data_IF_240161660418
#
_entry.id   IF_240161660418
#
_cell.length_a   1.000
_cell.length_b   1.000
_cell.length_c   1.000
_cell.angle_alpha   90.00
_cell.angle_beta   90.00
_cell.angle_gamma   90.00
#
_symmetry.space_group_name_H-M   'P 1'
#
loop_
_entity.id
_entity.type
_entity.pdbx_description
1 polymer ?
#
# COMPACT_ATOMS: atom_id res chain seq x y z
N UNK A 1 -21.53 69.91 -48.96
CA UNK A 1 -22.54 69.84 -48.01
C UNK A 1 -22.88 68.11 -47.94
N UNK A 2 -21.75 67.18 -47.65
CA UNK A 2 -22.00 66.43 -48.36
C UNK A 2 -21.72 65.24 -47.59
N UNK A 3 -20.95 65.44 -46.32
CA UNK A 3 -20.16 64.12 -45.33
C UNK A 3 -21.20 64.00 -44.27
N UNK A 4 -22.71 64.62 -44.39
CA UNK A 4 -23.25 64.10 -43.65
C UNK A 4 -24.40 62.69 -44.06
N UNK A 5 -24.37 62.95 -45.45
CA UNK A 5 -25.60 61.64 -45.60
C UNK A 5 -24.90 60.24 -45.94
N UNK A 6 -23.27 60.30 -46.07
CA UNK A 6 -22.94 59.17 -46.43
C UNK A 6 -22.39 58.45 -44.74
N UNK A 7 -22.75 59.07 -43.74
CA UNK A 7 -22.07 58.64 -42.72
C UNK A 7 -23.74 57.79 -42.09
N UNK A 8 -24.96 58.43 -42.69
CA UNK A 8 -26.18 58.01 -42.33
C UNK A 8 -26.27 56.34 -43.09
N UNK A 9 -26.00 56.50 -44.43
CA UNK A 9 -26.06 55.17 -45.17
C UNK A 9 -25.19 53.93 -44.69
N UNK A 10 -23.94 54.42 -44.35
CA UNK A 10 -23.03 53.63 -43.66
C UNK A 10 -23.43 52.83 -42.33
N UNK A 11 -24.70 53.66 -41.83
CA UNK A 11 -24.76 53.58 -39.96
C UNK A 11 -26.52 52.38 -40.30
N UNK A 12 -26.92 52.61 -41.70
CA UNK A 12 -27.77 51.64 -41.78
C UNK A 12 -27.84 50.37 -42.13
N UNK A 13 -26.30 49.66 -42.33
CA UNK A 13 -26.34 48.37 -42.77
C UNK A 13 -25.15 47.97 -41.52
N UNK A 14 -25.52 48.47 -40.44
CA UNK A 14 -25.65 47.80 -39.42
C UNK A 14 -26.45 46.80 -38.65
N UNK A 15 -26.11 45.83 -39.14
CA UNK A 15 -26.89 44.37 -38.67
C UNK A 15 -28.07 44.45 -37.99
N UNK A 16 -28.97 44.19 -39.21
CA UNK A 16 -30.21 43.59 -38.86
C UNK A 16 -30.03 42.29 -39.09
N UNK A 17 -29.55 41.44 -38.14
CA UNK A 17 -29.72 39.92 -37.86
C UNK A 17 -30.99 39.47 -38.94
N UNK A 18 -31.37 38.46 -39.51
CA UNK A 18 -32.37 37.87 -40.05
C UNK A 18 -33.09 37.41 -38.50
N UNK A 19 -34.75 37.73 -38.57
CA UNK A 19 -35.35 36.97 -37.47
C UNK A 19 -35.32 35.94 -37.34
N UNK A 20 -35.13 35.01 -38.66
CA UNK A 20 -35.00 33.31 -38.43
C UNK A 20 -33.57 32.86 -37.58
N UNK A 21 -32.44 33.69 -37.91
CA UNK A 21 -31.34 33.53 -37.51
C UNK A 21 -31.10 33.93 -35.80
N UNK A 22 -31.93 35.21 -35.36
CA UNK A 22 -31.92 35.31 -34.17
C UNK A 22 -33.00 34.33 -33.30
N UNK A 23 -34.04 33.96 -34.22
CA UNK A 23 -34.81 32.74 -33.06
C UNK A 23 -34.03 31.47 -32.93
N UNK A 24 -33.30 31.16 -34.38
CA UNK A 24 -32.57 29.53 -33.79
C UNK A 24 -31.20 29.99 -32.66
N UNK A 25 -30.71 31.43 -33.18
CA UNK A 25 -29.56 31.78 -32.11
C UNK A 25 -30.00 31.48 -30.46
N UNK A 26 -30.87 32.15 -30.14
CA UNK A 26 -32.17 31.59 -29.23
C UNK A 26 -32.27 30.43 -28.66
N UNK A 27 -33.21 29.33 -29.53
CA UNK A 27 -32.91 28.26 -29.24
C UNK A 27 -32.04 27.76 -29.12
N UNK A 28 -31.07 27.72 -29.64
CA UNK A 28 -29.24 27.12 -29.05
C UNK A 28 -29.29 27.80 -27.47
N UNK A 29 -29.28 29.17 -27.78
CA UNK A 29 -28.77 29.93 -26.19
C UNK A 29 -30.01 28.89 -25.26
N UNK A 30 -31.13 28.57 -25.35
CA UNK A 30 -31.70 27.79 -24.16
C UNK A 30 -31.37 26.53 -24.45
N UNK A 31 -31.25 26.01 -25.21
CA UNK A 31 -30.56 24.15 -25.27
C UNK A 31 -29.53 24.44 -24.32
N UNK A 32 -28.43 24.94 -24.74
CA UNK A 32 -27.15 25.31 -23.78
C UNK A 32 -27.45 25.79 -21.90
N UNK A 33 -28.44 26.58 -21.71
CA UNK A 33 -28.73 26.81 -20.56
C UNK A 33 -29.20 25.97 -19.82
N UNK A 34 -30.03 25.23 -20.47
CA UNK A 34 -30.88 24.28 -19.77
C UNK A 34 -30.07 22.96 -19.68
N UNK A 35 -29.37 22.90 -20.89
CA UNK A 35 -28.21 21.18 -20.87
C UNK A 35 -26.89 22.09 -19.12
N UNK A 36 -26.33 23.09 -19.22
CA UNK A 36 -26.06 23.74 -18.09
C UNK A 36 -26.76 23.67 -16.67
N UNK A 37 -27.90 23.29 -16.61
CA UNK A 37 -28.57 23.47 -15.63
C UNK A 37 -28.51 22.34 -15.34
N UNK A 38 -28.91 21.58 -16.20
CA UNK A 38 -29.29 19.79 -15.60
C UNK A 38 -28.08 19.34 -15.25
N UNK A 39 -26.70 19.46 -15.88
CA UNK A 39 -25.26 19.41 -15.74
C UNK A 39 -24.91 19.91 -14.36
N UNK A 40 -25.92 20.63 -14.11
CA UNK A 40 -24.88 21.40 -12.69
C UNK A 40 -25.81 20.59 -11.44
N UNK A 41 -27.33 20.90 -11.82
CA UNK A 41 -27.79 19.93 -10.60
C UNK A 41 -27.48 18.58 -10.15
N UNK A 42 -27.04 17.50 -11.92
CA UNK A 42 -26.37 16.27 -11.42
C UNK A 42 -25.24 16.16 -10.78
N UNK A 43 -24.19 17.99 -11.10
CA UNK A 43 -23.24 17.76 -10.27
C UNK A 43 -22.97 18.52 -8.90
N UNK A 44 -23.75 18.74 -8.80
CA UNK A 44 -24.40 19.35 -6.98
C UNK A 44 -25.11 18.30 -6.63
N UNK A 45 -25.83 17.28 -6.58
CA UNK A 45 -26.43 16.39 -6.76
C UNK A 45 -25.52 14.66 -6.29
N UNK A 46 -24.25 14.58 -7.49
CA UNK A 46 -22.91 13.89 -6.98
C UNK A 46 -22.50 14.31 -5.91
N UNK A 47 -21.83 16.21 -6.18
CA UNK A 47 -20.95 15.97 -4.88
C UNK A 47 -21.64 15.87 -3.45
N UNK A 48 -23.19 15.81 -3.31
CA UNK A 48 -23.89 16.17 -1.94
C UNK A 48 -23.82 14.29 -1.83
N UNK A 49 -23.42 13.73 -2.98
CA UNK A 49 -23.51 12.32 -2.66
C UNK A 49 -22.52 11.37 -1.97
N UNK A 50 -21.35 12.46 -2.76
CA UNK A 50 -20.19 12.21 -1.67
C UNK A 50 -19.84 13.06 -0.48
N UNK A 51 -20.34 13.96 -0.57
CA UNK A 51 -20.09 14.68 1.22
C UNK A 51 -21.02 13.62 2.10
N UNK A 52 -22.49 12.87 1.59
CA UNK A 52 -23.18 11.93 2.62
C UNK A 52 -22.21 10.90 2.64
N UNK A 53 -21.45 10.05 1.68
CA UNK A 53 -20.93 9.11 2.32
C UNK A 53 -19.48 9.14 3.11
N UNK A 54 -18.85 10.10 2.37
CA UNK A 54 -17.68 10.66 3.27
C UNK A 54 -17.58 11.41 4.82
N UNK A 55 -19.11 11.62 5.41
CA UNK A 55 -19.32 12.25 6.46
C UNK A 55 -18.84 13.99 6.31
N UNK A 56 -18.68 14.08 5.25
CA UNK A 56 -17.93 15.24 4.88
C UNK A 56 -18.69 16.70 4.73
N UNK A 57 -18.57 18.29 5.48
CA UNK A 57 -19.72 18.99 5.44
C UNK A 57 -19.17 19.98 4.08
N UNK A 58 -17.70 19.88 3.82
CA UNK A 58 -17.15 21.16 2.62
C UNK A 58 -16.39 20.29 2.03
N UNK A 59 -16.43 21.44 0.92
CA UNK A 59 -15.19 20.81 -0.23
C UNK A 59 -13.75 20.82 0.20
N UNK A 60 -13.00 21.35 1.46
CA UNK A 60 -12.14 21.74 2.21
C UNK A 60 -11.97 20.71 2.95
N UNK A 61 -12.91 19.86 3.19
CA UNK A 61 -12.69 18.66 3.90
C UNK A 61 -12.37 17.45 3.36
N UNK A 62 -13.34 17.66 2.22
CA UNK A 62 -12.99 16.11 1.51
C UNK A 62 -11.44 16.51 0.80
N UNK A 63 -10.67 17.66 0.40
CA UNK A 63 -9.45 17.83 -0.04
C UNK A 63 -8.34 17.26 1.07
N UNK A 64 -8.95 17.65 2.23
CA UNK A 64 -8.24 17.49 3.50
C UNK A 64 -8.25 15.87 3.89
N UNK A 65 -9.42 14.96 3.44
CA UNK A 65 -9.82 14.10 3.49
C UNK A 65 -8.99 13.11 2.46
N UNK A 66 -8.75 13.79 1.42
CA UNK A 66 -8.33 12.60 0.24
C UNK A 66 -6.53 13.03 0.57
N UNK A 67 -6.18 14.20 1.17
CA UNK A 67 -4.97 14.02 1.69
C UNK A 67 -4.37 13.26 2.64
N UNK A 68 -5.33 12.91 3.51
CA UNK A 68 -5.06 12.24 4.41
C UNK A 68 -5.15 11.23 4.36
N UNK A 69 -5.83 10.53 3.89
CA UNK A 69 -5.96 9.21 3.21
C UNK A 69 -4.50 8.48 2.23
N UNK A 70 -4.60 9.42 1.44
CA UNK A 70 -3.08 9.51 0.62
C UNK A 70 -1.97 9.44 1.37
N UNK A 71 -1.84 10.78 2.97
CA UNK A 71 -0.48 10.30 3.39
C UNK A 71 -0.31 9.00 4.36
N UNK A 72 -1.99 8.50 4.79
CA UNK A 72 -1.43 7.17 5.44
C UNK A 72 -1.50 6.02 4.45
N UNK A 73 -1.87 5.94 3.27
CA UNK A 73 -1.40 5.28 2.03
C UNK A 73 0.06 5.25 1.59
N UNK A 74 0.54 6.11 1.50
CA UNK A 74 2.01 6.29 1.18
C UNK A 74 2.99 5.90 2.44
N UNK A 75 2.45 6.02 3.57
CA UNK A 75 2.82 5.89 5.26
C UNK A 75 3.01 4.22 5.08
N UNK A 76 1.96 3.68 5.21
CA UNK A 76 1.47 2.41 4.96
C UNK A 76 2.25 1.43 3.94
N UNK A 77 2.53 2.12 2.65
CA UNK A 77 3.28 1.72 1.62
C UNK A 77 4.93 1.69 1.99
N UNK A 78 4.96 2.54 2.95
CA UNK A 78 6.53 2.74 2.99
C UNK A 78 7.40 2.19 4.18
N UNK A 79 5.94 2.08 5.02
CA UNK A 79 5.87 0.94 6.39
C UNK A 79 6.41 -0.34 5.88
N UNK A 80 5.62 -1.21 4.99
CA UNK A 80 5.38 -2.42 4.36
C UNK A 80 6.96 -3.02 3.77
N UNK A 81 7.47 -1.51 2.77
CA UNK A 81 8.72 -1.45 2.20
C UNK A 81 10.03 -1.43 2.87
N UNK A 82 9.99 -0.90 3.97
CA UNK A 82 10.81 -1.03 4.58
C UNK A 82 10.99 -1.83 5.76
N UNK A 83 9.89 -2.97 5.91
CA UNK A 83 10.19 -4.08 7.17
C UNK A 83 10.33 -5.34 6.04
N UNK A 84 9.75 -5.30 4.16
CA UNK A 84 10.26 -6.13 3.39
C UNK A 84 11.61 -6.20 3.73
N UNK A 85 12.42 -4.77 3.13
CA UNK A 85 13.60 -4.85 3.09
C UNK A 85 14.93 -4.96 4.63
N UNK A 86 13.94 -4.68 5.61
CA UNK A 86 14.60 -5.10 6.93
C UNK A 86 14.54 -6.35 7.32
N UNK A 87 13.93 -6.81 6.84
CA UNK A 87 14.00 -8.50 6.78
C UNK A 87 14.75 -9.18 6.43
N UNK A 88 15.13 -8.59 4.85
CA UNK A 88 16.58 -9.09 3.84
C UNK A 88 17.54 -8.55 4.76
N UNK A 89 17.46 -7.28 5.74
CA UNK A 89 18.89 -6.99 6.03
C UNK A 89 18.79 -7.50 7.24
N UNK A 90 17.93 -8.68 8.43
CA UNK A 90 18.23 -9.11 9.37
C UNK A 90 17.77 -8.24 10.10
N UNK A 91 17.54 -6.65 10.19
CA UNK A 91 16.99 -6.01 11.07
C UNK A 91 15.72 -6.63 11.89
N UNK A 92 15.79 -6.53 13.66
CA UNK A 92 14.96 -6.77 14.46
C UNK A 92 13.79 -6.23 14.47
N UNK A 93 14.13 -4.76 14.82
CA UNK A 93 13.23 -3.73 15.02
C UNK A 93 12.61 -2.52 13.63
N UNK A 94 11.65 -3.29 12.75
CA UNK A 94 11.09 -2.38 11.52
C UNK A 94 10.45 -1.52 11.95
N UNK A 95 9.89 -1.40 12.70
CA UNK A 95 9.18 -0.02 13.58
C UNK A 95 10.55 1.35 14.02
N UNK A 96 11.38 0.63 14.71
CA UNK A 96 12.44 1.34 15.00
C UNK A 96 12.91 1.68 13.33
N UNK A 97 13.41 0.80 13.05
CA UNK A 97 14.26 0.99 11.50
C UNK A 97 13.08 2.40 10.91
N UNK A 98 11.94 2.27 10.30
CA UNK A 98 10.74 3.23 9.80
C UNK A 98 11.27 4.37 10.92
N UNK A 99 11.17 4.56 12.14
CA UNK A 99 11.41 5.89 12.67
C UNK A 99 12.56 6.62 12.93
N UNK A 100 13.62 5.79 12.81
CA UNK A 100 15.11 6.08 12.82
C UNK A 100 15.27 6.48 10.89
N UNK A 101 15.01 6.11 9.92
CA UNK A 101 15.44 6.45 8.66
C UNK A 101 15.34 7.71 8.27
N UNK A 102 16.62 7.86 7.66
CA UNK A 102 16.50 9.49 6.77
C UNK A 102 14.90 9.44 5.63
N UNK A 103 14.23 10.08 6.06
CA UNK A 103 13.24 10.63 5.10
C UNK A 103 13.69 11.24 3.70
N UNK A 104 15.44 12.04 3.88
CA UNK A 104 15.52 12.72 2.98
C UNK A 104 16.24 12.11 2.17
N UNK A 105 15.20 11.87 0.32
CA UNK A 105 15.38 11.09 -0.99
C UNK A 105 14.70 9.97 -1.16
N UNK A 106 13.88 10.18 -0.06
CA UNK A 106 13.06 8.68 -0.45
C UNK A 106 11.66 9.34 -2.01
N UNK A 107 11.99 8.66 -3.10
CA UNK A 107 10.80 8.57 -3.67
C UNK A 107 9.76 7.88 -4.02
N UNK A 108 8.71 8.33 -3.56
CA UNK A 108 7.77 7.20 -3.63
C UNK A 108 6.60 7.88 -5.73
N UNK A 109 6.89 6.53 -6.43
CA UNK A 109 6.41 7.00 -7.73
C UNK A 109 5.41 6.55 -7.52
N UNK A 110 4.47 7.15 -9.03
CA UNK A 110 3.09 7.19 -9.07
C UNK A 110 2.16 5.63 -8.95
N UNK A 111 3.19 4.50 -9.53
CA UNK A 111 2.63 3.24 -9.34
C UNK A 111 2.74 2.72 -8.21
N UNK A 112 3.23 3.16 -6.66
CA UNK A 112 3.40 2.75 -5.17
C UNK A 112 5.32 2.17 -5.49
N UNK A 113 6.07 2.57 -6.21
CA UNK A 113 7.06 1.71 -6.08
C UNK A 113 7.97 2.81 -4.99
N UNK A 114 8.62 2.51 -3.99
CA UNK A 114 8.97 3.43 -3.16
C UNK A 114 11.10 3.31 -3.35
N UNK A 115 11.56 3.97 -4.06
CA UNK A 115 13.05 4.09 -4.51
C UNK A 115 13.61 4.92 -3.17
N UNK A 116 15.48 4.14 -3.01
CA UNK A 116 16.38 4.23 -1.80
C UNK A 116 15.96 4.08 -0.60
N UNK A 117 14.97 3.35 -0.39
CA UNK A 117 14.17 2.49 1.41
C UNK A 117 15.60 1.63 1.46
N UNK A 118 16.35 0.78 0.56
CA UNK A 118 17.33 0.14 0.56
C UNK A 118 18.76 0.44 0.98
N UNK A 119 19.26 1.53 0.17
CA UNK A 119 20.58 2.46 0.36
C UNK A 119 20.34 3.76 1.89
N UNK A 120 19.41 3.41 2.39
CA UNK A 120 19.03 4.29 3.52
C UNK A 120 18.75 3.22 4.43
N UNK A 121 18.34 2.30 4.34
CA UNK A 121 18.62 0.85 5.67
C UNK A 121 20.14 0.47 5.94
N UNK A 122 20.93 0.49 4.86
CA UNK A 122 21.75 0.13 4.66
C UNK A 122 22.93 1.32 5.50
N UNK A 123 22.67 2.33 5.50
CA UNK A 123 23.45 3.31 5.95
C UNK A 123 23.33 3.37 7.28
N UNK A 124 21.48 2.98 7.94
CA UNK A 124 21.10 3.11 9.15
C UNK A 124 21.47 1.93 9.92
N UNK A 125 21.48 0.73 9.12
CA UNK A 125 22.63 -0.60 10.09
C UNK A 125 23.99 -0.38 10.05
N UNK A 126 24.57 0.59 9.34
CA UNK A 126 25.87 0.93 9.83
C UNK A 126 26.03 1.80 11.02
N UNK A 127 25.16 3.02 10.82
CA UNK A 127 25.02 3.91 12.03
C UNK A 127 25.00 3.49 13.25
N UNK A 128 23.38 2.14 13.14
CA UNK A 128 22.92 1.86 14.30
C UNK A 128 22.74 0.19 14.28
N UNK A 129 24.25 -0.62 14.65
CA UNK A 129 24.37 -1.97 14.21
C UNK A 129 23.63 -2.77 15.54
N UNK A 130 22.66 -1.82 16.27
CA UNK A 130 22.51 -2.73 17.24
C UNK A 130 20.35 -2.84 16.88
N UNK A 131 20.55 -2.22 15.87
CA UNK A 131 19.14 -2.53 14.84
C UNK A 131 19.13 -4.14 14.20
N UNK A 132 20.34 -4.94 13.99
CA UNK A 132 20.83 -6.22 13.30
C UNK A 132 20.49 -6.74 14.66
N UNK A 133 20.34 -8.12 14.25
CA UNK A 133 20.30 -9.34 14.70
C UNK A 133 21.76 -9.51 14.91
N UNK A 134 22.36 -9.25 16.08
CA UNK A 134 23.86 -9.92 16.21
C UNK A 134 23.35 -11.32 16.29
N UNK A 135 24.18 -12.15 15.27
CA UNK A 135 24.15 -13.50 15.18
C UNK A 135 25.23 -13.52 16.34
N UNK A 136 25.16 -14.16 17.29
CA UNK A 136 26.09 -14.50 18.06
C UNK A 136 26.43 -15.98 17.92
N UNK A 137 27.59 -16.26 17.09
CA UNK A 137 28.13 -17.70 16.88
C UNK A 137 27.78 -18.42 17.55
N UNK A 138 26.48 -18.27 18.16
CA UNK A 138 26.54 -19.51 18.97
C UNK A 138 25.45 -20.41 18.46
N UNK A 139 25.83 -21.61 18.10
CA UNK A 139 24.55 -22.80 17.72
C UNK A 139 23.83 -22.32 16.36
N UNK A 140 24.28 -22.83 15.27
CA UNK A 140 23.46 -23.36 14.00
C UNK A 140 22.56 -24.21 14.47
N UNK A 141 21.27 -23.77 15.07
CA UNK A 141 20.10 -24.81 14.85
C UNK A 141 19.71 -24.52 13.26
N UNK A 142 19.85 -26.15 13.27
CA UNK A 142 19.36 -26.49 11.45
C UNK A 142 17.69 -26.39 11.57
N UNK A 143 17.43 -26.19 10.27
CA UNK A 143 15.88 -25.86 10.18
C UNK A 143 15.33 -27.02 10.41
N UNK A 144 14.62 -27.18 11.16
CA UNK A 144 13.89 -28.20 11.62
C UNK A 144 12.84 -28.82 10.75
N UNK A 145 13.22 -29.67 10.33
CA UNK A 145 12.15 -30.46 8.83
C UNK A 145 11.21 -30.89 9.15
N UNK A 146 9.84 -30.78 9.30
CA UNK A 146 9.04 -31.56 9.80
C UNK A 146 8.92 -32.89 10.78
N UNK A 147 8.94 -33.31 11.47
CA UNK A 147 8.99 -34.53 12.26
C UNK A 147 8.86 -34.43 13.93
N UNK A 148 7.77 -33.47 14.81
CA UNK A 148 7.91 -33.46 15.87
C UNK A 148 8.10 -35.05 16.64
N UNK A 149 9.10 -34.70 17.58
CA UNK A 149 9.20 -36.01 18.07
C UNK A 149 8.77 -35.64 19.44
N UNK A 150 7.49 -35.49 19.93
CA UNK A 150 6.76 -35.28 20.84
C UNK A 150 7.51 -35.68 21.99
N UNK A 151 8.53 -34.96 22.70
CA UNK A 151 9.07 -35.23 24.20
C UNK A 151 8.15 -35.62 25.20
N UNK A 152 7.38 -36.51 24.99
CA UNK A 152 6.53 -36.50 26.72
C UNK A 152 7.69 -37.49 27.90
N UNK A 153 8.12 -36.74 28.84
CA UNK A 153 8.71 -37.51 29.71
C UNK A 153 10.30 -37.76 29.88
N UNK A 154 11.21 -37.06 29.22
CA UNK A 154 12.93 -36.51 28.98
C UNK A 154 13.27 -37.11 28.39
N UNK A 155 12.83 -38.13 28.19
CA UNK A 155 13.80 -39.34 26.86
C UNK A 155 13.15 -39.22 25.74
N UNK A 156 14.56 -38.79 25.04
CA UNK A 156 14.26 -38.93 23.11
C UNK A 156 13.84 -40.31 23.06
N UNK A 157 12.61 -40.07 22.30
CA UNK A 157 11.95 -41.65 21.99
C UNK A 157 13.16 -42.06 20.50
N UNK A 158 13.59 -43.05 20.48
CA UNK A 158 14.25 -43.80 19.48
C UNK A 158 13.20 -44.09 17.91
N UNK A 159 13.76 -43.08 17.10
CA UNK A 159 12.87 -43.61 15.73
C UNK A 159 13.11 -44.88 14.76
N UNK A 160 12.79 -45.26 14.12
CA UNK A 160 13.38 -46.29 13.36
C UNK A 160 14.39 -45.99 12.58
N UNK A 161 14.91 -44.84 12.66
CA UNK A 161 16.32 -44.71 11.40
C UNK A 161 17.67 -44.74 12.55
N UNK A 162 17.23 -44.25 13.89
CA UNK A 162 18.05 -44.73 14.78
C UNK A 162 18.29 -45.80 14.90
N UNK A 163 17.01 -46.96 15.05
CA UNK A 163 17.39 -48.46 15.43
C UNK A 163 18.85 -48.82 14.17
N UNK A 164 18.09 -48.52 13.28
CA UNK A 164 19.25 -48.75 11.62
C UNK A 164 20.84 -48.25 11.80
N UNK A 165 20.98 -47.09 12.95
CA UNK A 165 22.11 -46.87 12.91
C UNK A 165 22.89 -47.32 14.37
N UNK A 166 21.98 -47.81 15.00
CA UNK A 166 21.94 -47.96 16.87
C UNK A 166 22.84 -49.56 16.30
N UNK A 167 23.94 -50.01 17.47
CA UNK A 167 24.64 -51.58 17.54
C UNK A 167 23.53 -52.71 18.10
N UNK A 168 23.50 -53.68 17.46
CA UNK A 168 22.68 -54.96 18.06
C UNK A 168 22.63 -54.83 19.77
N UNK A 169 23.34 -54.76 20.11
CA UNK A 169 23.68 -54.53 21.61
C UNK A 169 22.80 -53.46 22.16
N UNK A 170 23.00 -52.06 21.69
CA UNK A 170 21.91 -50.67 21.91
C UNK A 170 20.48 -50.96 21.58
N UNK A 171 20.46 -51.62 20.63
CA UNK A 171 18.65 -52.08 20.44
C UNK A 171 18.23 -52.90 21.59
N UNK A 172 18.48 -53.95 22.13
CA UNK A 172 18.89 -54.83 23.04
C UNK A 172 18.26 -54.77 24.56
N UNK A 173 19.70 -53.58 24.72
CA UNK A 173 19.42 -52.45 25.75
C UNK A 173 18.02 -51.83 25.79
N UNK A 174 17.41 -51.27 24.68
CA UNK A 174 16.43 -50.34 24.47
C UNK A 174 15.07 -51.31 24.54
N UNK A 175 15.47 -52.30 24.07
CA UNK A 175 14.50 -53.51 24.23
C UNK A 175 13.74 -53.69 25.34
N UNK A 176 15.21 -53.99 26.83
CA UNK A 176 14.61 -54.35 27.98
C UNK A 176 14.16 -52.93 28.67
N UNK A 177 14.67 -51.83 28.00
CA UNK A 177 14.24 -50.69 28.89
C UNK A 177 13.13 -50.16 28.38
N UNK A 178 12.02 -50.96 27.26
CA UNK A 178 10.99 -50.47 27.11
C UNK A 178 10.69 -49.25 26.16
N UNK A 179 12.14 -49.21 25.87
CA UNK A 179 12.02 -46.93 25.13
C UNK A 179 11.53 -47.83 23.61
N UNK A 180 11.39 -48.59 23.10
CA UNK A 180 10.85 -49.32 22.26
C UNK A 180 9.81 -49.47 22.03
N UNK A 181 8.83 -49.76 22.88
CA UNK A 181 7.31 -49.98 23.53
C UNK A 181 6.72 -49.07 21.71
N UNK A 182 7.17 -48.28 22.03
CA UNK A 182 6.39 -47.28 20.97
C UNK A 182 6.66 -47.65 19.50
N UNK A 183 7.49 -48.07 19.00
CA UNK A 183 8.00 -48.65 17.91
C UNK A 183 6.79 -50.04 17.42
N UNK A 184 7.12 -50.83 18.53
CA UNK A 184 6.47 -52.35 18.49
C UNK A 184 5.06 -52.42 18.86
N UNK A 185 4.33 -51.49 19.37
CA UNK A 185 2.97 -51.41 19.50
C UNK A 185 2.20 -52.50 20.57
N UNK A 186 3.32 -52.28 21.81
CA UNK A 186 2.90 -53.15 22.23
C UNK A 186 2.58 -52.71 24.11
#
# INVERSE_FOLDING_TARGET
MDTQEQSKQENQQLNTYDEKYIKSLRDETKKYKDQVKDIQKQFDGFKQSIHSQLGLKTDSDLEQHIQQWKEKANESLLKAEVKSIATDLGIVDSDAAFALMDREGLEIAEDGSVKGVREVLDVLVQSKPYLVKQVDQGEVMAPTKGGQAFQEGGNKRITREDLKRMKPEEVNQALASGELNHLLNR
#
